data_IF_834411480770
#
_entry.id   IF_834411480770
#
_cell.length_a   1.000
_cell.length_b   1.000
_cell.length_c   1.000
_cell.angle_alpha   90.00
_cell.angle_beta   90.00
_cell.angle_gamma   90.00
#
_symmetry.space_group_name_H-M   'P 1'
#
loop_
_entity.id
_entity.type
_entity.pdbx_description
1 polymer ?
#
# COMPACT_ATOMS: atom_id res chain seq x y z
N UNK A 1 -14.92 5.41 2.29
CA UNK A 1 -13.95 6.54 1.82
C UNK A 1 -12.75 5.97 0.84
N UNK A 2 -12.46 6.57 -0.22
CA UNK A 2 -11.69 6.28 -1.52
C UNK A 2 -10.42 5.61 -0.46
N UNK A 3 -9.82 5.99 -0.48
CA UNK A 3 -8.72 5.44 0.83
C UNK A 3 -8.65 3.95 1.29
N UNK A 4 -9.88 3.82 2.22
CA UNK A 4 -10.42 2.22 2.07
C UNK A 4 -10.51 1.67 1.18
N UNK A 5 -11.16 1.74 -0.35
CA UNK A 5 -11.21 1.15 -1.43
C UNK A 5 -9.83 1.02 -1.79
N UNK A 6 -9.08 2.37 -1.88
CA UNK A 6 -7.88 1.78 -2.45
C UNK A 6 -6.97 0.78 -1.51
N UNK A 7 -6.79 1.10 0.11
CA UNK A 7 -5.89 0.25 0.76
C UNK A 7 -6.35 -1.21 0.50
N UNK A 8 -8.11 -1.82 0.65
CA UNK A 8 -8.71 -2.67 -0.09
C UNK A 8 -8.27 -3.67 -1.11
N UNK A 9 -7.61 -3.13 -2.28
CA UNK A 9 -7.11 -3.45 -3.81
C UNK A 9 -6.04 -3.81 -3.16
N UNK A 10 -4.90 -2.64 -2.64
CA UNK A 10 -3.49 -2.88 -2.28
C UNK A 10 -3.05 -4.44 -1.56
N UNK A 11 -4.25 -4.71 -0.78
CA UNK A 11 -4.02 -5.96 0.17
C UNK A 11 -4.25 -7.29 -0.53
N UNK A 12 -5.40 -7.04 -1.56
CA UNK A 12 -5.56 -8.09 -2.96
C UNK A 12 -4.11 -8.38 -3.64
N UNK A 13 -3.56 -7.20 -3.98
CA UNK A 13 -2.42 -7.34 -5.14
C UNK A 13 -1.66 -7.91 -4.18
N UNK A 14 -1.11 -7.51 -2.79
CA UNK A 14 -0.34 -7.95 -1.97
C UNK A 14 -0.13 -9.61 -1.85
N UNK A 15 -1.67 -9.76 -1.41
CA UNK A 15 -1.61 -11.20 -1.18
C UNK A 15 -1.44 -12.00 -2.44
N UNK A 16 -1.84 -11.60 -3.41
CA UNK A 16 -1.49 -12.08 -5.25
C UNK A 16 0.55 -11.93 -4.95
N UNK A 17 1.14 -11.25 -5.15
CA UNK A 17 2.12 -11.25 -5.11
C UNK A 17 3.22 -11.79 -4.63
N UNK A 18 2.96 -12.03 -2.93
CA UNK A 18 3.48 -12.71 -2.00
C UNK A 18 3.40 -13.90 -1.80
N UNK A 19 2.18 -14.14 -2.34
CA UNK A 19 1.23 -16.01 -2.37
C UNK A 19 1.01 -16.03 -1.04
N UNK A 20 0.49 -14.80 -0.29
CA UNK A 20 0.14 -15.12 1.11
C UNK A 20 -1.35 -15.44 1.07
N UNK A 21 -2.26 -16.52 1.89
CA UNK A 21 -3.61 -16.49 2.10
C UNK A 21 -4.00 -15.23 2.09
N UNK A 22 -5.12 -15.13 1.56
CA UNK A 22 -6.33 -13.89 2.01
C UNK A 22 -6.65 -13.78 3.12
N UNK A 23 -6.20 -12.76 4.04
CA UNK A 23 -5.81 -12.48 5.34
C UNK A 23 -4.63 -11.87 5.77
N UNK A 24 -3.58 -12.84 4.92
CA UNK A 24 -2.02 -12.54 5.09
C UNK A 24 -1.56 -11.26 5.28
N UNK A 25 -0.03 -11.45 6.51
CA UNK A 25 0.71 -10.13 6.73
C UNK A 25 1.25 -9.76 5.42
N UNK A 26 1.24 -10.14 3.78
CA UNK A 26 1.69 -9.78 2.46
C UNK A 26 2.44 -8.91 2.84
N UNK A 27 3.71 -9.02 3.21
CA UNK A 27 4.71 -8.09 3.33
C UNK A 27 5.52 -7.67 1.94
N UNK A 28 5.63 -6.44 1.30
CA UNK A 28 6.24 -5.90 0.21
C UNK A 28 7.07 -5.06 0.47
N UNK A 29 7.90 -4.68 -0.31
CA UNK A 29 9.07 -3.73 -0.23
C UNK A 29 8.28 -2.32 -0.36
N UNK A 30 8.54 -0.88 0.15
CA UNK A 30 8.31 0.17 -0.03
C UNK A 30 7.93 0.46 -1.68
N UNK A 31 9.25 0.22 -2.45
CA UNK A 31 9.00 0.60 -3.59
C UNK A 31 7.75 -0.39 -4.58
N UNK A 32 7.77 -1.43 -4.47
CA UNK A 32 6.37 -2.35 -4.93
C UNK A 32 5.06 -1.40 -4.53
N UNK A 33 5.09 -1.22 -2.89
CA UNK A 33 4.21 -0.78 -2.49
C UNK A 33 3.68 0.57 -2.27
N UNK A 34 4.82 1.37 -3.07
CA UNK A 34 4.41 3.18 -3.57
C UNK A 34 4.25 3.03 -4.82
N UNK A 35 4.91 1.90 -5.59
CA UNK A 35 4.06 2.28 -7.61
C UNK A 35 2.91 1.66 -7.76
N UNK A 36 2.62 0.42 -6.93
CA UNK A 36 1.12 -0.32 -6.97
C UNK A 36 0.46 0.75 -6.36
N UNK A 37 0.19 1.34 -5.39
CA UNK A 37 -0.35 2.77 -4.64
C UNK A 37 -0.66 3.55 -5.50
N UNK A 38 0.38 4.12 -6.19
CA UNK A 38 0.07 5.45 -6.92
C UNK A 38 -0.39 5.17 -8.01
N UNK A 39 -0.32 3.76 -8.91
CA UNK A 39 -0.95 3.29 -9.67
C UNK A 39 -2.46 3.16 -9.55
N UNK A 40 -3.04 2.25 -8.40
CA UNK A 40 -4.09 2.63 -8.41
C UNK A 40 -4.63 3.48 -7.79
N UNK A 41 -4.03 4.98 -7.18
CA UNK A 41 -4.11 6.14 -6.81
C UNK A 41 -4.60 7.04 -8.35
N UNK A 42 -3.79 6.74 -9.49
CA UNK A 42 -4.69 7.24 -10.39
C UNK A 42 -5.21 6.84 -11.41
N UNK A 43 -5.70 5.39 -10.92
CA UNK A 43 -6.73 5.32 -12.14
C UNK A 43 -8.18 5.43 -11.20
N UNK A 44 -8.19 5.32 -9.96
CA UNK A 44 -9.40 5.82 -8.84
C UNK A 44 -9.34 7.35 -8.99
N UNK A 45 -8.63 8.59 -9.36
CA UNK A 45 -8.44 9.64 -9.05
C UNK A 45 -9.35 10.19 -8.04
N UNK A 46 -9.85 9.68 -6.96
CA UNK A 46 -10.56 10.39 -5.59
C UNK A 46 -9.85 10.75 -4.60
N UNK A 47 -8.18 10.14 -4.63
CA UNK A 47 -7.47 10.67 -3.59
C UNK A 47 -6.45 11.83 -4.47
N UNK A 48 -6.80 13.00 -3.45
CA UNK A 48 -5.32 14.35 -3.83
C UNK A 48 -4.28 13.69 -3.77
N UNK A 49 -3.40 14.30 -4.47
CA UNK A 49 -1.69 14.25 -4.52
C UNK A 49 -1.24 14.64 -3.47
N UNK A 50 -1.67 15.73 -2.56
CA UNK A 50 -0.52 16.36 -1.72
C UNK A 50 -0.69 15.05 -0.68
N UNK A 51 -2.24 14.26 -0.17
CA UNK A 51 -2.61 13.42 0.71
C UNK A 51 -2.03 12.08 0.04
N UNK A 52 -2.13 11.72 -1.29
CA UNK A 52 -1.18 10.43 -1.36
C UNK A 52 0.05 10.69 -0.82
N UNK A 53 0.66 12.02 -1.53
CA UNK A 53 2.26 11.89 -1.13
C UNK A 53 2.52 11.82 0.56
N UNK A 54 1.57 12.64 1.14
CA UNK A 54 1.39 12.08 2.54
C UNK A 54 1.31 10.73 3.31
N UNK A 55 0.63 10.30 2.37
CA UNK A 55 0.23 8.79 3.16
C UNK A 55 1.55 8.41 2.49
N UNK A 56 2.17 8.45 1.56
CA UNK A 56 3.56 7.27 1.44
C UNK A 56 4.74 8.00 1.85
N UNK A 57 4.43 9.20 2.36
CA UNK A 57 5.94 9.20 3.61
C UNK A 57 5.53 9.01 4.53
N UNK A 58 4.58 8.41 5.05
CA UNK A 58 4.65 7.87 6.28
C UNK A 58 4.34 6.40 6.49
N UNK A 59 4.21 6.22 5.13
CA UNK A 59 4.65 4.56 4.87
C UNK A 59 5.80 4.09 4.90
N UNK A 60 7.12 5.25 3.94
CA UNK A 60 8.01 5.14 3.63
C UNK A 60 9.22 5.15 5.48
N UNK A 61 8.61 5.92 6.22
CA UNK A 61 8.92 6.15 7.82
C UNK A 61 8.73 4.82 8.69
N UNK A 62 7.36 4.59 8.29
CA UNK A 62 7.08 2.94 9.24
C UNK A 62 7.73 1.75 8.36
N UNK A 63 8.23 1.47 7.18
CA UNK A 63 8.72 0.53 6.16
C UNK A 63 10.42 0.57 6.88
N UNK A 64 11.19 1.84 7.12
CA UNK A 64 12.43 1.82 7.01
C UNK A 64 12.33 1.34 9.06
N UNK A 65 11.36 1.11 9.90
CA UNK A 65 11.43 1.11 11.03
C UNK A 65 11.39 -0.88 10.86
N UNK A 66 10.49 -1.35 9.72
CA UNK A 66 10.60 -2.49 8.97
C UNK A 66 11.45 -3.27 7.93
N UNK A 67 12.55 -3.16 8.07
CA UNK A 67 13.68 -3.25 7.10
C UNK A 67 13.50 -3.11 5.36
N UNK A 68 12.63 -1.85 5.60
CA UNK A 68 12.50 -1.57 3.89
C UNK A 68 11.06 -2.32 3.54
N UNK A 69 10.31 -2.69 4.20
CA UNK A 69 9.24 -3.73 4.18
C UNK A 69 7.93 -3.12 4.65
N UNK A 70 7.00 -3.13 3.91
CA UNK A 70 5.04 -2.66 4.25
C UNK A 70 3.98 -4.03 4.29
N UNK A 71 3.57 -3.89 5.90
CA UNK A 71 2.37 -4.64 5.91
C UNK A 71 1.47 -4.36 5.93
N UNK A 72 0.86 -4.70 4.68
CA UNK A 72 -0.56 -4.35 4.39
C UNK A 72 -1.60 -4.17 5.65
N UNK A 73 -1.79 -5.43 6.32
CA UNK A 73 -2.63 -5.77 7.61
C UNK A 73 -2.69 -5.07 8.52
N UNK A 74 -1.96 -3.97 7.92
CA UNK A 74 -2.34 -2.93 9.64
C UNK A 74 -2.83 -2.37 8.77
N UNK A 75 -3.29 -1.25 7.72
CA UNK A 75 -4.63 -0.77 7.14
C UNK A 75 -6.09 -0.93 6.74
#
# INVERSE_FOLDING_TARGET
>A
NPLQSLLSSMKHASEILTSEPEGGAAPIPFETFSFLYSYLASIDGEVPEDESEAFLHKMKEEADKQDGMVLIRHF
#
